data_IF_280020156657
#
_entry.id   IF_280020156657
#
_cell.length_a   1.000
_cell.length_b   1.000
_cell.length_c   1.000
_cell.angle_alpha   90.00
_cell.angle_beta   90.00
_cell.angle_gamma   90.00
#
_symmetry.space_group_name_H-M   'P 1'
#
loop_
_entity.id
_entity.type
_entity.pdbx_description
1 polymer ?
#
# COMPACT_ATOMS: atom_id res chain seq x y z
N UNK A 1 -13.93 -5.87 -5.35
CA UNK A 1 -15.57 -5.87 -4.87
C UNK A 1 -15.59 -7.68 -5.14
N UNK A 2 -15.62 -7.63 -6.22
CA UNK A 2 -15.71 -9.23 -7.17
C UNK A 2 -14.91 -10.43 -6.57
N UNK A 3 -13.78 -10.20 -5.82
CA UNK A 3 -12.86 -10.71 -5.79
C UNK A 3 -12.89 -10.89 -4.25
N UNK A 4 -13.23 -10.54 -3.13
CA UNK A 4 -13.75 -10.83 -2.14
C UNK A 4 -15.34 -11.50 -1.95
N UNK A 5 -16.02 -11.63 -2.44
CA UNK A 5 -16.85 -12.84 -2.70
C UNK A 5 -16.65 -13.81 -2.95
N UNK A 6 -15.63 -14.53 -3.46
CA UNK A 6 -15.53 -15.70 -4.02
C UNK A 6 -14.38 -15.90 -2.92
N UNK A 7 -13.75 -15.46 -2.01
CA UNK A 7 -12.64 -16.27 -1.14
C UNK A 7 -13.21 -17.19 -0.31
N UNK A 8 -14.32 -17.39 -0.06
CA UNK A 8 -14.79 -18.45 0.73
C UNK A 8 -14.30 -19.54 -0.48
N UNK A 9 -14.75 -19.71 -1.72
CA UNK A 9 -14.52 -20.55 -2.17
C UNK A 9 -13.36 -21.21 -2.93
N UNK A 10 -12.53 -20.13 -2.62
CA UNK A 10 -10.82 -19.65 -2.94
C UNK A 10 -10.54 -20.75 -2.24
N UNK A 11 -10.60 -20.27 -0.83
CA UNK A 11 -10.07 -21.15 0.30
C UNK A 11 -10.71 -21.89 0.82
N UNK A 12 -11.42 -22.58 0.28
CA UNK A 12 -11.88 -23.93 0.40
C UNK A 12 -10.99 -24.73 -1.03
N UNK A 13 -10.77 -24.51 -2.35
CA UNK A 13 -10.14 -24.76 -3.15
C UNK A 13 -8.63 -25.78 -2.30
N UNK A 14 -7.90 -24.53 -1.88
CA UNK A 14 -7.04 -24.64 -0.81
C UNK A 14 -6.84 -25.51 -0.16
N UNK A 15 -8.35 -26.16 0.15
CA UNK A 15 -7.86 -27.49 0.89
C UNK A 15 -8.16 -26.96 2.71
N UNK A 16 -8.15 -25.32 2.55
CA UNK A 16 -8.82 -24.91 4.29
C UNK A 16 -10.07 -25.60 4.81
N UNK A 17 -9.96 -25.51 5.91
CA UNK A 17 -11.21 -26.35 6.77
C UNK A 17 -12.52 -25.66 6.19
N UNK A 18 -13.76 -25.61 6.73
CA UNK A 18 -15.21 -25.11 6.53
C UNK A 18 -15.60 -24.10 7.12
N UNK A 19 -15.07 -24.33 8.68
CA UNK A 19 -14.99 -23.58 9.78
C UNK A 19 -14.02 -21.98 9.52
N UNK A 20 -12.77 -22.67 9.11
CA UNK A 20 -12.51 -21.40 8.64
C UNK A 20 -12.71 -20.63 6.98
N UNK A 21 -12.47 -21.11 6.54
CA UNK A 21 -13.22 -20.35 5.05
C UNK A 21 -14.69 -19.66 5.31
N UNK A 22 -15.39 -20.18 6.17
CA UNK A 22 -16.75 -19.41 6.84
C UNK A 22 -16.33 -18.34 7.28
N UNK A 23 -15.81 -17.98 8.42
CA UNK A 23 -15.44 -16.78 9.40
C UNK A 23 -14.51 -15.87 8.26
N UNK A 24 -13.79 -16.58 7.10
CA UNK A 24 -12.81 -15.75 6.18
C UNK A 24 -13.90 -14.45 5.35
N UNK A 25 -14.83 -15.68 5.00
CA UNK A 25 -15.94 -14.79 4.22
C UNK A 25 -16.87 -13.80 4.58
N UNK A 26 -17.43 -13.78 6.15
CA UNK A 26 -17.55 -13.13 6.55
C UNK A 26 -16.95 -11.57 7.14
N UNK A 27 -15.75 -12.35 7.55
CA UNK A 27 -14.86 -10.87 8.06
C UNK A 27 -14.57 -10.51 5.99
N UNK A 28 -14.29 -11.02 5.17
CA UNK A 28 -14.04 -10.34 3.89
C UNK A 28 -15.46 -9.95 3.77
N UNK A 29 -16.60 -9.86 3.81
CA UNK A 29 -17.83 -9.08 3.88
C UNK A 29 -17.82 -7.97 4.75
N UNK A 30 -17.47 -8.19 6.17
CA UNK A 30 -17.57 -7.46 6.56
C UNK A 30 -16.22 -6.01 6.31
N UNK A 31 -14.88 -6.10 5.61
CA UNK A 31 -14.30 -4.96 4.86
C UNK A 31 -14.70 -4.72 3.60
N UNK A 32 -15.43 -5.46 2.97
CA UNK A 32 -15.84 -5.05 1.82
C UNK A 32 -16.05 -3.29 1.11
N UNK A 33 -17.03 -2.79 2.13
CA UNK A 33 -16.89 -1.59 2.22
C UNK A 33 -15.17 -0.41 2.08
N UNK A 34 -14.38 -1.31 3.10
CA UNK A 34 -13.13 -0.42 2.90
C UNK A 34 -12.23 -0.15 1.36
N UNK A 35 -12.10 -1.01 0.43
CA UNK A 35 -11.83 -0.91 -0.63
C UNK A 35 -11.90 -0.01 -1.22
N UNK A 36 -14.02 -0.10 -0.94
CA UNK A 36 -14.52 1.23 -1.79
C UNK A 36 -14.16 2.84 -1.44
N UNK A 37 -14.28 2.65 -0.36
CA UNK A 37 -14.01 3.75 0.79
C UNK A 37 -12.21 4.49 0.64
N UNK A 38 -11.19 3.48 0.69
CA UNK A 38 -9.89 3.74 0.44
C UNK A 38 -9.63 4.36 -1.19
N UNK A 39 -10.47 3.83 -2.07
CA UNK A 39 -10.27 3.84 -3.44
C UNK A 39 -10.76 5.57 -3.79
N UNK A 40 -11.69 6.16 -3.06
CA UNK A 40 -12.14 7.56 -3.12
C UNK A 40 -11.32 8.19 -2.31
N UNK A 41 -10.48 7.73 -1.35
CA UNK A 41 -9.41 8.86 -0.59
C UNK A 41 -8.20 8.74 -0.97
N UNK A 42 -8.02 7.88 -2.37
CA UNK A 42 -6.34 7.53 -2.81
C UNK A 42 -6.97 8.72 -3.74
N UNK A 43 -7.97 8.88 -4.59
CA UNK A 43 -8.11 9.94 -5.26
C UNK A 43 -8.19 11.07 -5.14
N UNK A 44 -8.93 11.54 -4.30
CA UNK A 44 -9.10 12.76 -3.54
C UNK A 44 -7.66 13.17 -3.27
N UNK A 45 -7.18 12.59 -1.82
CA UNK A 45 -5.61 13.11 -2.25
C UNK A 45 -4.66 12.68 -3.04
N UNK A 46 -4.75 12.38 -3.68
CA UNK A 46 -3.53 12.64 -5.16
C UNK A 46 -4.14 13.72 -6.27
N UNK A 47 -5.51 13.77 -6.32
CA UNK A 47 -6.04 15.37 -6.63
C UNK A 47 -5.69 16.91 -5.99
N UNK A 48 -5.79 16.80 -4.60
CA UNK A 48 -5.36 17.79 -3.67
C UNK A 48 -3.85 17.89 -3.74
N UNK A 49 -3.13 16.92 -3.79
CA UNK A 49 -2.02 16.74 -3.53
C UNK A 49 -1.31 17.44 -5.32
N UNK A 50 -1.97 17.34 -6.01
CA UNK A 50 -1.68 17.66 -7.21
C UNK A 50 -1.45 19.71 -7.61
N UNK A 51 -2.72 19.68 -6.28
CA UNK A 51 -2.79 21.48 -5.91
C UNK A 51 -1.70 22.34 -4.65
N UNK A 52 -0.64 21.34 -3.88
CA UNK A 52 -0.49 21.35 -3.27
C UNK A 52 -0.87 21.23 -1.24
N UNK A 53 -2.14 20.54 -1.40
CA UNK A 53 -2.80 20.57 -1.04
C UNK A 53 -2.64 19.48 0.20
N UNK A 54 -2.23 19.21 0.82
CA UNK A 54 -1.56 18.17 1.78
C UNK A 54 -2.08 17.96 3.69
N UNK A 55 -2.14 19.49 3.80
CA UNK A 55 -2.66 19.20 4.98
C UNK A 55 -4.10 18.77 5.53
N UNK A 56 -5.31 18.70 4.70
CA UNK A 56 -6.77 18.11 4.78
C UNK A 56 -6.83 16.57 5.26
N UNK A 57 -6.09 16.05 4.34
CA UNK A 57 -5.95 14.64 4.21
C UNK A 57 -5.15 13.98 5.68
N UNK A 58 -4.25 15.10 6.32
CA UNK A 58 -3.23 14.59 7.20
C UNK A 58 -4.01 14.80 8.00
N UNK A 59 -4.98 16.12 8.87
CA UNK A 59 -5.41 16.34 9.76
C UNK A 59 -6.79 15.15 10.11
N UNK A 60 -7.12 14.89 8.80
CA UNK A 60 -8.29 14.04 8.96
C UNK A 60 -7.92 12.98 9.33
N UNK A 61 -6.91 11.93 9.15
CA UNK A 61 -6.21 11.26 9.61
C UNK A 61 -5.48 10.78 11.21
N UNK A 62 -5.13 12.20 11.20
CA UNK A 62 -4.58 12.21 12.84
C UNK A 62 -5.59 12.38 13.67
N UNK A 63 -7.11 13.01 13.41
CA UNK A 63 -8.35 12.63 14.15
C UNK A 63 -8.92 11.37 14.42
N UNK A 64 -8.93 10.75 13.45
CA UNK A 64 -9.86 9.54 13.00
C UNK A 64 -9.21 8.50 13.75
N UNK A 65 -7.89 8.44 13.61
CA UNK A 65 -6.90 6.89 13.70
C UNK A 65 -7.45 6.86 15.15
N UNK A 66 -6.87 7.62 16.13
CA UNK A 66 -6.94 7.51 17.37
C UNK A 66 -8.20 7.04 18.04
N UNK A 67 -9.43 7.64 17.39
CA UNK A 67 -11.08 7.12 17.61
C UNK A 67 -11.48 5.95 16.80
N UNK A 68 -10.73 4.99 15.89
CA UNK A 68 -10.86 3.91 15.61
C UNK A 68 -9.64 3.04 16.42
N UNK A 69 -8.78 2.84 17.36
CA UNK A 69 -8.58 2.42 17.77
C UNK A 69 -10.28 2.03 19.49
N UNK A 70 -10.58 3.02 19.51
CA UNK A 70 -11.44 3.02 20.64
C UNK A 70 -13.01 2.20 19.94
N UNK A 71 -13.06 2.34 18.83
CA UNK A 71 -14.49 1.90 18.22
C UNK A 71 -14.17 0.92 17.93
N UNK A 72 -13.03 0.24 17.44
CA UNK A 72 -12.90 -1.76 17.28
C UNK A 72 -12.44 -2.21 18.69
N UNK A 73 -12.14 -1.77 19.38
CA UNK A 73 -12.68 -2.23 21.03
C UNK A 73 -13.58 -2.31 21.41
N UNK A 74 -14.51 -1.46 21.36
CA UNK A 74 -16.09 -1.31 21.88
C UNK A 74 -16.71 -2.57 20.97
N UNK A 75 -16.65 -2.39 19.56
CA UNK A 75 -17.45 -3.35 18.51
C UNK A 75 -16.97 -4.56 18.82
N UNK A 76 -15.30 -5.25 19.30
CA UNK A 76 -15.28 -6.57 19.22
C UNK A 76 -15.62 -6.54 20.62
N UNK A 77 -15.27 -5.95 22.44
CA UNK A 77 -15.50 -6.65 23.47
C UNK A 77 -16.92 -6.45 23.39
N UNK A 78 -17.79 -5.41 23.40
CA UNK A 78 -18.76 -4.99 23.78
C UNK A 78 -19.94 -4.99 23.18
N UNK A 79 -19.72 -5.84 22.20
CA UNK A 79 -21.18 -6.46 21.54
C UNK A 79 -20.96 -8.08 20.87
N UNK A 80 -21.84 -8.31 20.27
CA UNK A 80 -21.76 -9.97 19.58
C UNK A 80 -21.27 -9.37 18.63
N UNK A 81 -20.46 -8.37 18.12
CA UNK A 81 -20.11 -9.03 16.97
C UNK A 81 -18.89 -9.29 16.61
N UNK A 82 -17.85 -9.96 18.03
CA UNK A 82 -16.88 -10.09 18.21
C UNK A 82 -15.85 -9.90 17.12
N UNK A 83 -14.85 -10.66 16.31
CA UNK A 83 -14.12 -10.43 15.46
C UNK A 83 -14.10 -9.41 14.51
N UNK A 84 -15.90 -9.90 13.66
CA UNK A 84 -16.36 -9.08 12.63
C UNK A 84 -16.52 -7.14 13.30
N UNK A 85 -16.42 -7.14 14.53
CA UNK A 85 -16.40 -5.86 14.89
C UNK A 85 -15.38 -5.11 14.76
N UNK A 86 -13.76 -5.79 14.25
CA UNK A 86 -13.07 -5.43 13.84
C UNK A 86 -13.24 -4.65 12.28
N UNK A 87 -13.47 -5.45 11.51
CA UNK A 87 -14.39 -5.46 10.28
C UNK A 87 -15.16 -4.25 9.99
N UNK A 88 -16.06 -4.29 10.65
CA UNK A 88 -17.14 -3.35 10.70
C UNK A 88 -16.89 -1.75 11.40
N UNK A 89 -15.81 -1.67 11.95
CA UNK A 89 -15.13 -0.87 12.53
C UNK A 89 -14.13 -0.17 11.64
N UNK A 90 -13.46 -0.75 10.62
CA UNK A 90 -12.54 -0.23 10.41
C UNK A 90 -13.45 -0.11 8.65
N UNK A 91 -14.24 -0.27 8.54
CA UNK A 91 -15.61 0.08 7.34
C UNK A 91 -15.85 1.25 7.41
N UNK A 92 -16.19 1.13 9.24
CA UNK A 92 -17.44 2.92 9.29
C UNK A 92 -16.09 4.02 9.31
N UNK A 93 -14.96 3.67 9.76
CA UNK A 93 -13.42 4.09 9.33
C UNK A 93 -13.03 5.06 8.25
N UNK A 94 -12.66 4.50 7.33
CA UNK A 94 -12.38 4.26 5.97
C UNK A 94 -13.60 5.14 4.95
N UNK A 95 -15.17 4.67 5.13
CA UNK A 95 -16.42 5.61 5.01
C UNK A 95 -16.15 6.96 5.40
N UNK A 96 -16.38 7.27 6.86
CA UNK A 96 -15.52 8.11 8.04
C UNK A 96 -14.84 9.68 6.94
N UNK A 97 -13.60 8.83 6.70
CA UNK A 97 -12.24 9.51 6.38
C UNK A 97 -12.85 9.68 4.61
N UNK A 98 -13.44 8.70 3.52
CA UNK A 98 -13.69 9.14 2.60
C UNK A 98 -14.51 10.29 2.48
N UNK A 99 -15.71 10.22 3.65
CA UNK A 99 -16.87 11.57 3.21
C UNK A 99 -16.29 12.58 3.67
N UNK A 100 -15.62 13.12 4.96
CA UNK A 100 -14.93 13.75 5.56
C UNK A 100 -13.81 14.68 4.49
N UNK A 101 -13.07 13.75 3.90
CA UNK A 101 -12.52 14.05 2.75
C UNK A 101 -13.28 14.93 0.97
N UNK A 102 -13.75 14.31 1.12
CA UNK A 102 -15.09 14.82 -0.17
C UNK A 102 -16.02 15.70 0.34
N UNK A 103 -16.55 16.07 1.07
CA UNK A 103 -17.00 17.22 2.05
C UNK A 103 -15.81 18.18 1.94
N UNK A 104 -14.79 18.27 2.40
CA UNK A 104 -13.75 19.34 2.21
C UNK A 104 -13.29 19.83 0.54
N UNK A 105 -13.39 19.08 -0.30
CA UNK A 105 -13.27 18.78 -1.53
C UNK A 105 -14.22 19.82 -2.22
N UNK A 106 -15.45 19.68 -1.88
CA UNK A 106 -16.62 20.15 -2.74
C UNK A 106 -17.25 21.21 -1.53
N UNK A 107 -16.59 21.82 -0.49
CA UNK A 107 -16.82 23.00 0.30
C UNK A 107 -16.31 24.44 -0.32
N UNK A 108 -17.30 25.34 -0.62
CA UNK A 108 -17.32 26.29 -1.12
C UNK A 108 -16.37 27.50 -0.10
N UNK A 109 -15.54 26.73 1.21
CA UNK A 109 -14.88 27.50 1.87
C UNK A 109 -13.12 26.74 1.82
N UNK A 110 -13.10 25.96 1.06
CA UNK A 110 -11.87 25.05 0.73
C UNK A 110 -11.05 25.82 -0.18
N UNK A 111 -9.84 26.51 0.37
CA UNK A 111 -8.55 26.88 -0.49
C UNK A 111 -8.22 25.88 -1.52
N UNK A 112 -9.14 25.81 -2.48
CA UNK A 112 -8.69 25.37 -3.54
C UNK A 112 -8.24 25.77 -4.60
N UNK A 113 -6.96 25.73 -5.53
CA UNK A 113 -6.77 26.30 -6.82
C UNK A 113 -7.81 26.16 -8.21
N UNK A 114 -8.34 24.70 -8.11
CA UNK A 114 -9.53 24.48 -8.67
C UNK A 114 -10.36 23.59 -7.99
N UNK A 115 -11.72 23.78 -8.08
CA UNK A 115 -13.48 23.61 -7.01
C UNK A 115 -13.29 22.33 -7.40
N UNK A 116 -13.79 21.31 -6.56
CA UNK A 116 -14.44 19.76 -7.37
C UNK A 116 -15.93 20.18 -8.19
N UNK A 117 -15.90 19.62 -9.04
CA UNK A 117 -16.76 20.05 -9.83
C UNK A 117 -18.03 18.81 -9.94
N UNK A 118 -17.96 17.89 -8.65
CA UNK A 118 -18.59 17.09 -8.59
C UNK A 118 -18.33 15.91 -9.24
N UNK A 119 -19.25 14.75 -9.29
CA UNK A 119 -19.52 13.44 -9.86
C UNK A 119 -20.45 13.76 -10.65
N UNK A 120 -19.59 13.58 -11.65
CA UNK A 120 -20.87 14.08 -13.32
C UNK A 120 -20.67 12.72 -14.09
N UNK A 121 -22.00 12.17 -14.74
CA UNK A 121 -21.90 11.11 -15.30
C UNK A 121 -20.90 11.15 -16.89
N UNK A 122 -21.03 12.83 -17.26
CA UNK A 122 -20.30 12.50 -18.35
C UNK A 122 -18.87 12.45 -18.10
N UNK A 123 -18.04 12.83 -17.09
CA UNK A 123 -16.71 13.16 -16.00
C UNK A 123 -16.72 11.28 -16.28
N UNK A 124 -17.67 10.64 -15.61
CA UNK A 124 -17.63 8.94 -15.34
C UNK A 124 -17.65 8.67 -17.19
N UNK A 125 -17.79 8.66 -18.04
CA UNK A 125 -18.25 8.39 -19.17
C UNK A 125 -16.60 8.72 -20.34
N UNK A 126 -16.53 9.92 -20.06
CA UNK A 126 -15.66 10.57 -21.62
C UNK A 126 -14.28 9.96 -20.78
N UNK A 127 -13.64 10.08 -19.48
CA UNK A 127 -12.78 9.55 -19.08
C UNK A 127 -12.35 7.84 -18.68
N UNK A 128 -13.33 7.17 -18.93
CA UNK A 128 -13.40 5.90 -18.57
C UNK A 128 -11.91 4.81 -19.02
N UNK A 129 -11.94 5.16 -20.41
CA UNK A 129 -11.07 4.61 -21.50
C UNK A 129 -9.30 4.94 -21.44
N UNK A 130 -9.39 5.80 -20.90
CA UNK A 130 -7.79 6.62 -20.86
C UNK A 130 -7.76 6.08 -19.44
N UNK A 131 -8.54 5.99 -18.54
CA UNK A 131 -8.24 6.08 -16.82
C UNK A 131 -8.01 4.26 -17.15
N UNK A 132 -8.83 3.29 -17.72
CA UNK A 132 -8.26 1.94 -17.79
C UNK A 132 -7.29 1.71 -18.55
N UNK A 133 -7.41 2.53 -19.70
CA UNK A 133 -5.54 2.08 -20.20
C UNK A 133 -4.54 2.50 -19.13
N UNK A 134 -4.38 3.28 -18.43
CA UNK A 134 -3.49 3.78 -17.38
C UNK A 134 -3.48 2.85 -16.05
N UNK A 135 -4.26 2.70 -15.55
CA UNK A 135 -4.68 1.41 -14.35
C UNK A 135 -4.57 0.48 -14.84
N UNK A 136 -5.16 -0.34 -15.80
CA UNK A 136 -5.10 -1.81 -16.48
C UNK A 136 -3.46 -2.22 -15.48
N UNK A 137 -2.52 -1.95 -16.83
CA UNK A 137 -1.25 -2.33 -16.73
C UNK A 137 -0.52 -2.01 -15.55
N UNK A 138 -0.72 -0.92 -14.64
CA UNK A 138 -0.18 -0.91 -13.24
C UNK A 138 -0.86 -2.02 -12.07
N UNK A 139 -2.44 -2.29 -12.34
CA UNK A 139 -2.68 -3.39 -11.42
C UNK A 139 -2.56 -4.98 -12.01
N UNK A 140 -2.04 -5.34 -13.53
CA UNK A 140 -1.60 -6.51 -13.16
C UNK A 140 0.02 -6.51 -13.20
N UNK A 141 0.64 -5.44 -13.53
CA UNK A 141 1.94 -5.73 -13.37
C UNK A 141 2.33 -5.54 -11.40
N UNK A 142 1.35 -5.50 -10.49
CA UNK A 142 1.25 -5.18 -9.29
C UNK A 142 2.29 -5.95 -8.25
N UNK A 143 3.26 -6.00 -8.14
CA UNK A 143 3.74 -6.68 -7.32
C UNK A 143 2.74 -7.32 -5.22
N UNK A 144 1.54 -6.77 -5.64
CA UNK A 144 0.75 -6.78 -4.76
C UNK A 144 0.21 -8.73 -5.04
N UNK A 145 0.41 -8.78 -6.50
CA UNK A 145 0.08 -10.22 -6.26
C UNK A 145 0.75 -11.29 -6.25
N UNK A 146 2.09 -11.01 -6.14
CA UNK A 146 3.57 -11.90 -5.76
C UNK A 146 3.24 -12.23 -4.62
N UNK A 147 2.77 -10.71 -3.61
CA UNK A 147 2.75 -11.15 -2.16
C UNK A 147 1.43 -11.91 -2.14
N UNK A 148 -0.03 -11.56 -1.88
CA UNK A 148 -0.54 -12.76 -1.74
C UNK A 148 -0.14 -14.34 -2.67
N UNK A 149 0.39 -14.63 -3.65
CA UNK A 149 0.73 -15.99 -4.37
C UNK A 149 1.52 -16.63 -3.22
N UNK A 150 2.81 -15.46 -2.26
CA UNK A 150 3.31 -15.92 -1.26
C UNK A 150 2.65 -16.42 -0.06
N UNK A 151 1.82 -16.02 0.03
CA UNK A 151 1.03 -16.04 1.24
C UNK A 151 0.19 -17.28 1.22
N UNK A 152 -0.77 -17.75 -0.19
CA UNK A 152 -0.80 -18.69 0.02
C UNK A 152 0.30 -19.97 -0.41
N UNK A 153 0.99 -19.92 -0.82
CA UNK A 153 2.26 -20.69 -1.12
C UNK A 153 2.58 -21.19 0.39
N UNK A 154 3.05 -20.27 1.51
CA UNK A 154 3.04 -20.31 3.15
C UNK A 154 1.97 -21.00 3.39
N UNK A 155 1.03 -21.54 2.72
CA UNK A 155 -0.22 -22.33 3.39
C UNK A 155 0.08 -23.77 3.05
N UNK A 156 0.98 -24.34 2.32
CA UNK A 156 1.30 -25.76 1.68
C UNK A 156 2.27 -25.82 2.31
N UNK A 157 3.30 -25.03 2.80
CA UNK A 157 4.30 -25.77 3.57
C UNK A 157 4.50 -26.42 5.12
N UNK A 158 5.43 -27.16 5.12
CA UNK A 158 5.42 -28.35 6.32
C UNK A 158 5.32 -26.77 7.41
N UNK A 159 4.20 -27.47 8.58
CA UNK A 159 4.28 -26.35 9.60
C UNK A 159 3.80 -25.29 9.37
N UNK A 160 2.39 -25.20 8.47
CA UNK A 160 1.97 -23.98 7.58
C UNK A 160 1.22 -22.66 8.66
N UNK A 161 1.22 -23.02 9.97
CA UNK A 161 0.75 -22.08 11.24
C UNK A 161 2.13 -21.47 11.45
N UNK A 162 2.87 -21.84 11.69
CA UNK A 162 4.09 -20.77 12.38
C UNK A 162 4.98 -20.48 11.25
N UNK A 163 4.81 -20.90 9.60
CA UNK A 163 5.24 -20.24 8.83
C UNK A 163 4.32 -18.96 8.48
N UNK A 164 2.91 -19.16 8.54
CA UNK A 164 2.31 -17.89 8.03
C UNK A 164 2.35 -16.69 9.41
N UNK A 165 2.52 -17.58 10.39
CA UNK A 165 2.69 -16.35 12.01
C UNK A 165 4.04 -15.52 11.51
N UNK A 166 5.29 -16.42 11.31
CA UNK A 166 6.21 -15.59 10.92
C UNK A 166 6.64 -14.95 9.41
N UNK A 167 6.24 -15.15 8.56
CA UNK A 167 5.11 -14.60 7.34
C UNK A 167 4.75 -13.15 7.98
N UNK A 168 3.58 -12.89 8.73
CA UNK A 168 2.58 -11.84 9.08
C UNK A 168 3.08 -11.24 9.52
N UNK A 169 4.27 -11.38 10.50
CA UNK A 169 5.43 -10.07 11.57
C UNK A 169 6.16 -9.43 10.09
N UNK A 170 6.86 -10.34 9.25
CA UNK A 170 7.68 -9.93 8.30
C UNK A 170 6.94 -8.94 7.41
N UNK A 171 5.87 -9.28 7.06
CA UNK A 171 4.81 -8.59 5.90
C UNK A 171 4.27 -7.44 6.56
N UNK A 172 3.77 -7.33 7.62
CA UNK A 172 3.65 -6.30 9.26
C UNK A 172 5.13 -4.85 9.04
N UNK A 173 6.24 -5.74 9.75
CA UNK A 173 7.19 -4.97 9.45
C UNK A 173 7.38 -4.05 8.61
N UNK A 174 7.84 -5.17 7.13
CA UNK A 174 7.99 -4.57 6.09
C UNK A 174 7.08 -3.30 5.49
N UNK A 175 5.77 -3.53 5.47
CA UNK A 175 4.84 -2.97 5.43
C UNK A 175 5.06 -1.44 6.21
N UNK A 176 5.52 -1.57 7.46
CA UNK A 176 5.35 -0.15 8.78
C UNK A 176 7.08 0.19 7.85
N UNK A 177 8.24 -0.18 7.69
CA UNK A 177 9.10 0.38 7.11
C UNK A 177 8.95 1.21 5.91
N UNK A 178 8.61 0.41 4.72
CA UNK A 178 7.47 0.96 3.36
C UNK A 178 6.96 2.69 3.41
N UNK A 179 6.48 2.33 4.33
CA UNK A 179 5.17 3.59 4.56
C UNK A 179 5.85 5.19 4.45
N UNK A 180 6.92 4.91 4.81
CA UNK A 180 7.68 6.35 4.71
C UNK A 180 8.78 6.55 3.01
N UNK A 181 9.48 5.52 2.23
CA UNK A 181 8.82 5.11 1.15
C UNK A 181 8.05 5.16 0.16
N UNK A 182 7.12 5.18 0.65
CA UNK A 182 5.82 5.36 -0.29
C UNK A 182 5.43 6.89 -0.18
N UNK A 183 5.46 7.42 1.04
CA UNK A 183 4.83 9.07 1.12
C UNK A 183 6.21 9.76 0.39
N UNK A 184 7.36 9.28 0.64
CA UNK A 184 8.61 10.05 -0.32
C UNK A 184 8.17 10.08 -1.73
N UNK A 185 7.85 8.69 -2.51
CA UNK A 185 7.25 8.74 -3.51
C UNK A 185 6.30 9.06 -3.84
N UNK A 186 5.20 9.35 -2.96
CA UNK A 186 4.34 10.64 -3.51
C UNK A 186 4.44 11.97 -3.57
N UNK A 187 5.41 12.28 -2.76
CA UNK A 187 5.88 13.58 -2.88
C UNK A 187 6.61 13.89 -3.97
N UNK A 188 7.35 12.62 -4.55
CA UNK A 188 8.33 13.21 -5.61
C UNK A 188 7.45 13.24 -6.87
N UNK A 189 6.19 11.78 -7.01
CA UNK A 189 6.01 11.87 -8.13
C UNK A 189 5.27 13.59 -8.52
N UNK A 190 4.71 14.36 -7.47
CA UNK A 190 3.86 15.64 -7.65
C UNK A 190 4.94 16.56 -7.86
N UNK A 191 6.14 16.84 -7.27
CA UNK A 191 7.16 17.58 -7.30
C UNK A 191 7.53 17.53 -9.03
N UNK A 192 7.75 15.84 -9.38
CA UNK A 192 8.67 16.14 -10.20
C UNK A 192 7.43 16.23 -11.78
N UNK A 193 6.53 15.57 -11.27
CA UNK A 193 5.27 16.41 -12.71
C UNK A 193 5.30 17.49 -12.87
N UNK A 194 4.85 17.89 -11.76
CA UNK A 194 4.69 19.84 -11.42
C UNK A 194 5.89 20.56 -12.16
N UNK A 195 6.88 20.34 -12.29
CA UNK A 195 8.61 20.64 -11.99
C UNK A 195 8.50 20.62 -13.79
N UNK A 196 8.51 18.97 -14.24
CA UNK A 196 8.43 19.05 -15.73
C UNK A 196 7.36 19.92 -16.88
N UNK A 197 6.10 19.84 -15.72
CA UNK A 197 4.83 20.74 -16.74
C UNK A 197 5.26 22.15 -17.06
N UNK A 198 5.72 22.70 -15.89
CA UNK A 198 6.11 24.24 -15.69
C UNK A 198 7.89 24.33 -17.46
N UNK A 199 8.00 23.14 -17.30
CA UNK A 199 9.53 23.25 -18.43
C UNK A 199 10.56 23.54 -17.00
N UNK A 200 10.76 23.00 -16.11
CA UNK A 200 11.41 23.42 -15.02
C UNK A 200 12.48 21.90 -15.07
N UNK A 201 13.08 21.10 -15.11
CA UNK A 201 13.67 19.95 -15.27
C UNK A 201 14.49 19.94 -14.45
N UNK A 202 15.39 21.05 -13.98
CA UNK A 202 16.33 21.71 -12.82
C UNK A 202 15.52 21.60 -11.61
N UNK A 203 14.38 22.00 -11.08
CA UNK A 203 13.68 21.39 -9.83
C UNK A 203 12.81 20.05 -9.80
N UNK A 204 12.98 19.47 -11.03
CA UNK A 204 12.14 17.58 -11.18
C UNK A 204 13.61 17.37 -10.71
N UNK A 205 14.88 17.54 -11.22
CA UNK A 205 16.33 16.51 -10.49
C UNK A 205 16.19 17.30 -8.95
N UNK A 206 16.01 18.62 -8.47
CA UNK A 206 16.36 18.74 -7.59
C UNK A 206 15.67 17.88 -6.28
N UNK A 207 13.57 17.51 -6.80
CA UNK A 207 12.94 16.87 -6.48
C UNK A 207 13.66 15.44 -5.89
N UNK A 208 13.89 14.88 -7.16
CA UNK A 208 14.55 13.22 -6.86
C UNK A 208 15.66 13.27 -6.19
N UNK A 209 16.70 14.11 -5.95
CA UNK A 209 17.48 13.91 -5.01
C UNK A 209 17.36 14.37 -4.02
N UNK A 210 16.04 15.37 -3.41
CA UNK A 210 15.80 15.26 -2.20
C UNK A 210 15.11 14.25 -1.61
N UNK A 211 14.54 13.27 -2.48
CA UNK A 211 13.99 11.92 -2.22
C UNK A 211 14.55 10.97 -1.88
N UNK A 212 15.86 10.84 -2.55
CA UNK A 212 17.36 10.07 -2.84
C UNK A 212 17.41 9.89 -1.40
N UNK A 213 17.94 11.23 -0.45
CA UNK A 213 18.20 11.29 0.50
C UNK A 213 17.56 11.35 1.30
N UNK A 214 16.07 11.57 1.55
CA UNK A 214 14.75 11.19 2.59
C UNK A 214 15.29 9.49 2.75
N UNK A 215 15.12 8.98 2.02
CA UNK A 215 14.88 7.23 1.86
C UNK A 215 16.38 6.87 2.19
N UNK A 216 17.51 7.52 1.94
CA UNK A 216 18.87 7.29 2.31
C UNK A 216 19.29 7.64 3.89
N UNK A 217 18.69 8.61 4.77
CA UNK A 217 18.39 8.59 5.85
C UNK A 217 17.96 7.81 6.99
N UNK A 218 16.50 7.67 6.16
CA UNK A 218 15.33 6.78 6.42
C UNK A 218 15.81 5.00 6.85
N UNK A 219 15.92 4.78 5.34
CA UNK A 219 15.86 3.22 5.76
C UNK A 219 16.68 2.58 6.52
N UNK A 220 17.98 3.17 6.47
CA UNK A 220 19.08 2.47 7.57
C UNK A 220 18.48 2.22 9.29
N UNK A 221 17.76 3.72 9.83
CA UNK A 221 17.06 3.30 10.87
C UNK A 221 16.61 1.91 11.35
N UNK A 222 15.24 2.03 10.48
CA UNK A 222 14.40 0.51 11.16
C UNK A 222 15.29 -0.68 10.86
N UNK A 223 16.16 -0.91 9.77
CA UNK A 223 16.72 -1.66 9.21
C UNK A 223 17.87 -2.04 10.37
N UNK A 224 19.04 -1.22 11.10
CA UNK A 224 19.56 -1.19 11.83
C UNK A 224 19.20 -1.71 13.19
N UNK A 225 17.81 -0.86 13.34
CA UNK A 225 16.79 -1.46 14.72
C UNK A 225 16.60 -2.90 14.79
N UNK A 226 15.77 -3.56 13.48
CA UNK A 226 15.59 -5.05 13.52
C UNK A 226 16.67 -5.70 13.12
N UNK A 227 17.66 -5.79 12.73
CA UNK A 227 19.06 -6.39 12.90
C UNK A 227 19.72 -6.12 14.08
N UNK A 228 20.10 -5.48 14.84
CA UNK A 228 21.01 -5.35 16.09
C UNK A 228 19.81 -6.09 17.23
N UNK A 229 18.37 -5.74 17.03
CA UNK A 229 17.29 -6.13 18.23
C UNK A 229 16.50 -7.25 17.68
N UNK A 230 16.87 -7.86 16.61
CA UNK A 230 16.00 -9.05 16.03
C UNK A 230 15.13 -10.33 17.34
N UNK A 231 15.38 -10.88 18.45
CA UNK A 231 15.00 -11.37 18.89
C UNK A 231 14.02 -10.54 19.84
N UNK A 232 14.39 -9.08 19.94
CA UNK A 232 13.79 -7.98 20.89
C UNK A 232 12.36 -7.44 20.02
N UNK A 233 12.88 -7.53 18.93
CA UNK A 233 11.91 -7.27 18.01
C UNK A 233 10.60 -8.36 17.33
N UNK A 234 10.86 -9.71 16.92
CA UNK A 234 10.25 -10.90 16.74
C UNK A 234 9.06 -11.25 18.15
N UNK A 235 9.78 -10.90 19.87
CA UNK A 235 9.18 -10.62 20.81
C UNK A 235 8.28 -10.06 21.09
N UNK A 236 8.43 -8.43 20.39
CA UNK A 236 6.94 -7.72 20.81
C UNK A 236 5.74 -8.35 20.21
N UNK A 237 6.11 -9.50 18.89
CA UNK A 237 4.89 -9.60 18.72
C UNK A 237 4.16 -11.58 18.86
N UNK A 238 5.43 -12.12 19.15
CA UNK A 238 4.78 -13.59 19.65
C UNK A 238 5.75 -14.00 20.95
N UNK A 239 5.33 -14.68 21.26
CA UNK A 239 6.26 -15.77 22.51
C UNK A 239 6.41 -17.07 21.93
N UNK A 240 5.98 -17.50 20.73
CA UNK A 240 6.56 -19.02 19.82
C UNK A 240 7.67 -18.51 19.51
N UNK A 241 8.91 -19.46 20.11
CA UNK A 241 9.78 -19.68 20.01
C UNK A 241 10.49 -20.05 18.58
N UNK A 242 9.28 -20.97 18.08
CA UNK A 242 9.78 -21.73 17.17
C UNK A 242 9.30 -20.49 15.63
N UNK A 243 8.37 -19.57 15.68
CA UNK A 243 8.15 -18.26 15.03
C UNK A 243 9.29 -17.39 15.10
N UNK A 244 9.58 -17.26 16.28
CA UNK A 244 11.27 -16.21 16.92
C UNK A 244 12.48 -16.95 15.80
N UNK A 245 12.58 -18.24 15.96
CA UNK A 245 13.38 -18.94 14.91
C UNK A 245 13.66 -18.62 13.65
N UNK A 246 12.16 -18.59 12.97
CA UNK A 246 11.97 -18.35 11.85
C UNK A 246 11.95 -17.02 10.94
N UNK A 247 11.90 -16.01 11.80
CA UNK A 247 12.00 -14.46 11.82
C UNK A 247 13.27 -14.08 11.92
N UNK A 248 14.18 -14.90 12.30
CA UNK A 248 15.54 -15.04 12.06
C UNK A 248 16.31 -14.84 11.29
N UNK A 249 15.67 -16.21 10.50
CA UNK A 249 16.55 -16.18 9.02
C UNK A 249 15.79 -15.38 8.16
N UNK A 250 14.35 -14.54 7.80
CA UNK A 250 13.63 -13.61 7.54
C UNK A 250 14.95 -12.20 7.55
N UNK A 251 15.61 -12.06 8.26
CA UNK A 251 16.22 -10.92 8.30
C UNK A 251 16.89 -10.00 7.49
N UNK A 252 17.59 -11.40 6.66
CA UNK A 252 18.44 -10.37 5.47
C UNK A 252 17.70 -10.60 4.22
N UNK A 253 16.35 -11.16 4.08
CA UNK A 253 15.69 -11.01 3.43
C UNK A 253 14.56 -9.44 3.33
N UNK A 254 14.56 -9.13 4.54
CA UNK A 254 13.39 -8.21 5.30
C UNK A 254 14.58 -7.07 5.05
N UNK A 255 15.92 -6.68 4.94
CA UNK A 255 16.84 -5.73 4.76
C UNK A 255 16.88 -5.77 2.98
N UNK A 256 17.19 -6.92 2.41
CA UNK A 256 17.38 -6.86 1.11
C UNK A 256 15.89 -5.73 0.14
N UNK A 257 14.50 -6.71 0.22
CA UNK A 257 13.41 -6.05 0.21
C UNK A 257 12.90 -4.75 0.67
N UNK A 258 13.99 -4.54 1.82
CA UNK A 258 13.21 -2.65 2.20
C UNK A 258 14.35 -2.07 1.45
N UNK A 259 15.14 -2.33 1.13
CA UNK A 259 16.75 -1.45 0.14
C UNK A 259 15.82 -1.62 -1.34
N UNK A 260 15.28 -2.81 -1.70
CA UNK A 260 15.21 -2.71 -3.21
C UNK A 260 13.46 -2.15 -2.94
N UNK A 261 12.78 -2.24 -2.37
CA UNK A 261 11.97 -1.02 -2.28
C UNK A 261 11.79 0.20 -2.26
N UNK A 262 13.24 0.80 -1.53
CA UNK A 262 13.75 2.14 -1.45
C UNK A 262 13.59 2.70 -2.82
N UNK A 263 14.82 1.88 -3.63
CA UNK A 263 15.21 2.56 -5.14
C UNK A 263 14.07 2.26 -5.91
N UNK A 264 12.76 1.06 -5.67
CA UNK A 264 11.70 1.18 -6.58
C UNK A 264 10.82 2.57 -6.46
N UNK A 265 10.85 3.05 -5.16
CA UNK A 265 10.21 4.08 -4.50
C UNK A 265 10.64 5.16 -5.48
N UNK A 266 11.85 5.17 -5.73
CA UNK A 266 11.62 6.52 -6.40
C UNK A 266 11.98 6.39 -7.99
N UNK A 267 12.07 5.20 -8.79
CA UNK A 267 12.04 5.23 -9.81
C UNK A 267 10.11 5.11 -10.37
N UNK A 268 9.47 4.72 -9.52
CA UNK A 268 8.18 4.85 -9.56
C UNK A 268 7.62 5.54 -9.51
N UNK A 269 8.49 6.70 -8.57
CA UNK A 269 7.95 8.45 -8.71
C UNK A 269 8.16 8.82 -9.74
N UNK A 270 9.17 8.59 -10.38
CA UNK A 270 9.89 9.38 -11.50
C UNK A 270 8.93 8.62 -13.05
N UNK A 271 8.61 7.55 -12.81
CA UNK A 271 8.04 7.22 -14.41
C UNK A 271 6.66 7.91 -14.09
N UNK A 272 5.98 7.87 -12.77
CA UNK A 272 4.77 8.39 -12.68
C UNK A 272 4.63 10.03 -12.60
N UNK A 273 5.93 10.86 -12.47
CA UNK A 273 5.72 12.38 -12.79
C UNK A 273 6.07 12.44 -14.28
N UNK A 274 6.94 11.24 -15.51
CA UNK A 274 7.18 11.47 -16.15
C UNK A 274 5.96 10.93 -17.30
N UNK A 275 5.36 12.12 -18.11
CA UNK A 275 4.48 11.66 -18.66
C UNK A 275 5.02 10.62 -20.10
N UNK A 276 6.51 10.99 -20.29
CA UNK A 276 7.13 9.98 -21.50
C UNK A 276 8.57 9.70 -20.93
N UNK A 277 9.30 8.37 -20.25
CA UNK A 277 9.93 8.08 -20.14
C UNK A 277 10.97 8.75 -21.05
N UNK A 278 12.18 9.60 -20.80
CA UNK A 278 13.12 9.37 -21.18
C UNK A 278 13.98 8.04 -22.09
N UNK A 279 14.78 8.33 -23.13
CA UNK A 279 15.20 6.52 -23.72
C UNK A 279 16.56 6.08 -22.96
N UNK A 280 17.29 7.47 -22.16
CA UNK A 280 18.29 6.31 -20.94
C UNK A 280 17.75 5.97 -19.97
N UNK A 281 16.42 6.31 -19.53
CA UNK A 281 16.12 5.70 -18.43
C UNK A 281 14.89 4.49 -18.10
N UNK A 282 15.02 4.01 -20.01
CA UNK A 282 14.27 2.78 -20.13
C UNK A 282 15.21 1.68 -19.76
N UNK A 283 16.27 1.37 -19.70
CA UNK A 283 17.22 0.50 -18.77
C UNK A 283 17.24 0.42 -17.50
N UNK A 284 16.92 1.32 -16.75
CA UNK A 284 16.91 1.78 -14.95
C UNK A 284 15.46 0.77 -14.83
N UNK A 285 14.48 1.43 -15.99
CA UNK A 285 12.91 1.23 -15.47
C UNK A 285 13.28 -0.26 -15.85
N UNK A 286 13.94 -1.23 -16.85
CA UNK A 286 14.15 -2.82 -16.91
C UNK A 286 15.18 -3.13 -15.77
N UNK A 287 15.89 -2.66 -15.43
CA UNK A 287 16.32 -2.60 -14.04
C UNK A 287 15.72 -2.81 -13.05
N UNK A 288 14.78 -1.97 -12.76
CA UNK A 288 13.70 -2.31 -11.58
C UNK A 288 12.83 -3.00 -11.94
N UNK A 289 12.31 -3.33 -12.68
CA UNK A 289 11.43 -4.48 -13.36
C UNK A 289 12.31 -6.05 -13.34
N UNK A 290 13.79 -5.91 -13.59
CA UNK A 290 14.58 -7.14 -13.06
C UNK A 290 15.06 -7.27 -12.26
N UNK A 291 14.81 -6.72 -11.34
CA UNK A 291 14.67 -6.45 -10.01
C UNK A 291 13.86 -6.95 -9.34
N UNK A 292 12.60 -6.62 -9.58
CA UNK A 292 11.16 -7.47 -8.99
C UNK A 292 10.94 -8.59 -9.60
N UNK A 293 11.60 -9.32 -10.34
CA UNK A 293 11.71 -10.45 -11.19
C UNK A 293 13.45 -11.22 -10.23
N UNK A 294 13.88 -10.96 -9.80
CA UNK A 294 14.99 -11.44 -9.30
C UNK A 294 15.19 -12.96 -9.56
N UNK A 295 15.83 -13.41 -10.60
CA UNK A 295 15.87 -14.76 -10.89
C UNK A 295 14.97 -15.36 -11.96
N UNK A 296 14.12 -15.39 -12.44
CA UNK A 296 13.92 -15.86 -13.89
C UNK A 296 13.92 -15.50 -14.80
N UNK A 297 14.38 -15.76 -16.45
CA UNK A 297 14.45 -15.17 -17.53
C UNK A 297 15.40 -13.82 -18.28
N UNK A 298 16.75 -14.16 -17.94
CA UNK A 298 17.44 -13.38 -18.31
C UNK A 298 17.63 -13.69 -19.67
N UNK A 299 16.51 -14.48 -20.59
CA UNK A 299 16.79 -15.96 -22.26
C UNK A 299 15.52 -15.19 -23.22
N UNK A 300 15.10 -14.05 -22.86
CA UNK A 300 13.30 -13.79 -23.58
C UNK A 300 13.61 -12.37 -23.82
N UNK A 301 14.77 -11.90 -24.90
CA UNK A 301 14.69 -10.71 -25.86
C UNK A 301 16.10 -10.74 -26.64
N UNK A 302 16.01 -11.86 -27.35
CA UNK A 302 16.81 -11.58 -28.44
C UNK A 302 15.42 -10.74 -29.69
#
# INVERSE_FOLDING_TARGET
MALLCILPLFVRLLGMGEQFATLAGEYAIAILPVTAARGVCEVLQAWLACQKITKPPLYINLALTPFHAAVCYSLVFNTRLGFLGAGCANSAMWIARAATLYMHCISPHADLDRPFGGLTRRGLRDGRGELLRLVLPGVLMSDYWTGEAIMVCTGLVPNPAVALSALSVYTSTLKMIYDVPNGVRSGVTVCVGRALGAGLPSLASLAIRNGRLLLGCWLPLPLFAVCAFTSGWARIFTRDEAVILQLHALVPWLVVNSCAGGLMAIANAVMAGCKRLPPSWRSSASLALASLWGCSSASALG
#
